data_IF_939768304595
#
_entry.id   IF_939768304595
#
_cell.length_a   1.000
_cell.length_b   1.000
_cell.length_c   1.000
_cell.angle_alpha   90.00
_cell.angle_beta   90.00
_cell.angle_gamma   90.00
#
_symmetry.space_group_name_H-M   'P 1'
#
loop_
_entity.id
_entity.type
_entity.pdbx_description
1 polymer ?
#
# COMPACT_ATOMS: atom_id res chain seq x y z
N UNK A 1 27.45 -12.46 8.66
CA UNK A 1 27.79 -11.03 8.67
C UNK A 1 27.28 -10.65 7.17
N UNK A 2 26.09 -9.78 7.02
CA UNK A 2 25.98 -9.51 5.78
C UNK A 2 26.48 -8.13 5.74
N UNK A 3 27.27 -8.04 4.89
CA UNK A 3 28.16 -7.00 4.45
C UNK A 3 26.91 -5.74 3.33
N UNK A 4 26.69 -5.07 4.43
CA UNK A 4 26.18 -3.69 4.13
C UNK A 4 26.58 -3.08 2.87
N UNK A 5 25.95 -2.88 2.19
CA UNK A 5 26.67 -2.38 0.78
C UNK A 5 25.80 -1.00 0.49
N UNK A 6 24.72 -0.71 0.96
CA UNK A 6 24.42 0.87 1.44
C UNK A 6 24.52 1.86 1.39
N UNK A 7 24.71 3.00 0.45
CA UNK A 7 25.24 4.05 1.11
C UNK A 7 24.41 5.11 0.23
N UNK A 8 24.32 6.23 1.58
CA UNK A 8 23.44 7.39 1.87
C UNK A 8 23.86 8.11 0.06
N UNK A 9 22.95 7.86 -0.84
CA UNK A 9 23.07 9.37 -2.00
C UNK A 9 22.99 9.21 -3.54
N UNK A 10 22.22 7.69 -3.10
CA UNK A 10 21.91 7.68 -4.61
C UNK A 10 20.58 8.00 -4.83
N UNK A 11 19.76 8.99 -5.83
CA UNK A 11 18.46 9.68 -5.96
C UNK A 11 18.06 8.81 -7.26
N UNK A 12 16.45 8.56 -7.01
CA UNK A 12 15.91 8.04 -8.29
C UNK A 12 14.49 9.13 -8.80
N UNK A 13 14.67 9.20 -9.71
CA UNK A 13 13.89 10.09 -10.14
C UNK A 13 12.12 9.30 -10.07
N UNK A 14 11.21 9.55 -9.27
CA UNK A 14 10.00 9.10 -8.60
C UNK A 14 9.18 9.07 -10.28
N UNK A 15 8.44 8.26 -10.64
CA UNK A 15 7.04 7.93 -11.32
C UNK A 15 5.95 9.41 -11.14
N UNK A 16 5.82 10.01 -11.92
CA UNK A 16 4.60 10.84 -11.32
C UNK A 16 3.09 10.47 -10.90
N UNK A 17 2.72 11.34 -9.55
CA UNK A 17 1.72 10.90 -8.96
C UNK A 17 1.55 9.58 -7.80
N UNK A 18 0.56 9.09 -7.10
CA UNK A 18 0.84 8.29 -6.09
C UNK A 18 1.03 7.28 -6.12
N UNK A 19 2.31 6.82 -5.01
CA UNK A 19 3.18 5.65 -5.12
C UNK A 19 2.50 4.31 -5.19
N UNK A 20 2.77 3.19 -5.04
CA UNK A 20 2.43 1.79 -4.96
C UNK A 20 1.83 2.11 -3.74
N UNK A 21 2.78 2.02 -3.11
CA UNK A 21 3.13 2.41 -1.27
C UNK A 21 1.42 2.94 -0.75
N UNK A 22 1.22 4.08 -1.16
CA UNK A 22 0.18 5.51 -1.33
C UNK A 22 -1.07 4.38 -1.60
N UNK A 23 -1.37 3.98 -2.73
CA UNK A 23 -2.25 3.28 -3.22
C UNK A 23 -2.80 1.81 -2.32
N UNK A 24 -1.83 1.30 -2.01
CA UNK A 24 -2.20 -0.12 -1.22
C UNK A 24 -2.75 0.87 0.36
N UNK A 25 -2.01 1.44 1.14
CA UNK A 25 -2.70 1.87 1.99
C UNK A 25 -4.38 2.77 1.95
N UNK A 26 -5.09 3.44 0.78
CA UNK A 26 -6.33 3.07 0.52
C UNK A 26 -7.10 2.08 0.49
N UNK A 27 -6.66 1.29 -0.33
CA UNK A 27 -6.83 -0.01 -0.86
C UNK A 27 -7.44 -0.13 0.63
N UNK A 28 -6.62 -0.57 1.35
CA UNK A 28 -6.58 -0.93 3.06
C UNK A 28 -7.61 -0.19 3.87
N UNK A 29 -7.25 0.94 3.47
CA UNK A 29 -9.21 1.86 3.97
C UNK A 29 -10.10 1.08 3.77
N UNK A 30 -10.18 1.11 2.37
CA UNK A 30 -11.75 0.54 1.71
C UNK A 30 -11.99 -1.02 2.36
N UNK A 31 -11.29 -1.79 1.95
CA UNK A 31 -11.23 -3.02 2.84
C UNK A 31 -11.60 -3.08 4.01
N UNK A 32 -10.79 -2.20 4.71
CA UNK A 32 -10.83 -2.27 6.04
C UNK A 32 -12.77 -1.48 6.27
N UNK A 33 -13.60 -1.15 6.04
CA UNK A 33 -14.85 -0.77 5.54
C UNK A 33 -15.83 -1.86 5.56
N UNK A 34 -15.14 -2.92 4.58
CA UNK A 34 -16.54 -3.87 4.36
C UNK A 34 -16.63 -4.39 5.59
N UNK A 35 -15.84 -4.48 6.43
CA UNK A 35 -16.42 -5.53 7.66
C UNK A 35 -17.25 -4.65 8.62
N UNK A 36 -17.31 -3.22 9.04
CA UNK A 36 -18.64 -3.09 9.36
C UNK A 36 -19.96 -3.05 8.72
N UNK A 37 -19.95 -3.02 7.53
CA UNK A 37 -20.95 -3.63 6.33
C UNK A 37 -21.30 -4.68 6.87
N UNK A 38 -20.70 -5.70 6.81
CA UNK A 38 -21.21 -7.22 6.36
C UNK A 38 -21.31 -7.52 7.87
N UNK A 39 -20.88 -6.80 9.16
CA UNK A 39 -21.77 -7.17 10.61
C UNK A 39 -23.24 -6.66 10.27
N UNK A 40 -23.55 -5.78 9.99
CA UNK A 40 -24.83 -4.57 9.88
C UNK A 40 -25.60 -5.21 9.13
N UNK A 41 -24.83 -5.75 7.68
CA UNK A 41 -26.47 -6.82 6.89
C UNK A 41 -26.72 -8.21 7.78
N UNK A 42 -25.07 -8.79 8.14
CA UNK A 42 -25.74 -10.21 8.89
C UNK A 42 -26.91 -9.69 10.34
N UNK A 43 -26.37 -9.01 11.05
CA UNK A 43 -26.81 -8.70 12.41
C UNK A 43 -28.48 -8.33 11.94
N UNK A 44 -28.68 -7.11 10.73
CA UNK A 44 -30.17 -6.97 10.54
C UNK A 44 -30.76 -8.44 9.73
N UNK A 45 -30.65 -9.36 8.78
CA UNK A 45 -30.81 -10.28 8.55
C UNK A 45 -31.25 -11.12 9.76
N UNK A 46 -30.31 -11.39 10.65
CA UNK A 46 -30.67 -12.21 11.87
C UNK A 46 -32.07 -11.66 12.96
N UNK A 47 -31.77 -10.42 13.03
CA UNK A 47 -32.56 -9.57 13.37
C UNK A 47 -34.54 -9.39 12.90
N UNK A 48 -34.22 -9.05 11.74
CA UNK A 48 -35.58 -9.25 10.84
C UNK A 48 -36.07 -10.37 10.34
N UNK A 49 -35.37 -11.39 10.35
CA UNK A 49 -35.84 -13.16 9.90
C UNK A 49 -36.43 -13.03 8.42
N UNK A 50 -36.30 -11.98 7.77
CA UNK A 50 -36.43 -11.70 6.34
C UNK A 50 -35.31 -11.65 5.72
N UNK A 51 -34.78 -12.29 4.10
CA UNK A 51 -34.12 -11.53 3.37
C UNK A 51 -34.18 -10.04 2.69
N UNK A 52 -33.10 -9.37 2.79
CA UNK A 52 -32.63 -8.29 1.96
C UNK A 52 -33.51 -7.58 1.58
N UNK A 53 -34.08 -8.27 0.38
CA UNK A 53 -35.17 -7.75 -0.56
C UNK A 53 -36.50 -6.88 0.17
N UNK A 54 -37.42 -7.13 1.44
CA UNK A 54 -38.34 -6.57 2.15
C UNK A 54 -37.76 -5.68 2.99
N UNK A 55 -36.67 -5.42 3.07
CA UNK A 55 -35.73 -3.88 3.95
C UNK A 55 -35.33 -3.02 2.93
N UNK A 56 -35.56 -2.02 2.79
CA UNK A 56 -35.03 -0.97 1.83
C UNK A 56 -33.64 -0.38 2.86
N UNK A 57 -33.51 -0.82 4.06
CA UNK A 57 -32.14 -0.43 5.00
C UNK A 57 -31.36 -2.11 4.46
N UNK A 58 -31.97 -2.82 4.50
CA UNK A 58 -30.72 -4.06 4.44
C UNK A 58 -30.42 -3.62 2.44
N UNK A 59 -31.61 -3.78 1.62
CA UNK A 59 -30.75 -3.17 0.25
C UNK A 59 -30.33 -1.97 0.09
N UNK A 60 -30.07 -1.13 1.17
CA UNK A 60 -28.95 -0.23 0.53
C UNK A 60 -27.74 -0.55 1.14
N UNK A 61 -27.76 -1.29 2.33
CA UNK A 61 -26.58 -2.03 2.59
C UNK A 61 -25.46 -2.70 2.01
N UNK A 62 -26.68 -3.71 1.39
CA UNK A 62 -26.41 -4.55 -0.38
C UNK A 62 -25.41 -4.04 -0.88
N UNK A 63 -26.11 -2.94 -1.60
CA UNK A 63 -25.75 -1.71 -2.23
C UNK A 63 -24.22 -1.49 -2.19
N UNK A 64 -24.14 -0.76 -0.70
CA UNK A 64 -22.81 -0.29 -0.44
C UNK A 64 -21.44 -1.38 -0.29
N UNK A 65 -22.05 -2.33 -0.07
CA UNK A 65 -21.02 -3.90 -0.08
C UNK A 65 -20.78 -4.17 -1.70
N UNK A 66 -21.70 -4.11 -2.60
CA UNK A 66 -21.36 -4.64 -3.62
C UNK A 66 -20.49 -3.16 -4.07
N UNK A 67 -20.79 -1.83 -4.08
CA UNK A 67 -19.96 -0.57 -4.47
C UNK A 67 -18.36 -0.94 -3.54
N UNK A 68 -18.11 -1.08 -2.94
CA UNK A 68 -17.14 -1.80 -1.80
C UNK A 68 -16.14 -2.82 -2.86
N UNK A 69 -16.75 -3.63 -2.94
CA UNK A 69 -16.35 -4.88 -4.08
C UNK A 69 -15.46 -4.40 -4.40
N UNK A 70 -16.32 -3.40 -5.62
CA UNK A 70 -15.98 -2.79 -6.79
C UNK A 70 -14.78 -1.93 -6.65
N UNK A 71 -15.05 -1.01 -5.56
CA UNK A 71 -14.02 0.30 -5.77
C UNK A 71 -12.68 -0.60 -5.17
N UNK A 72 -12.83 -1.55 -3.97
CA UNK A 72 -11.58 -2.23 -3.78
C UNK A 72 -10.96 -3.07 -4.98
N UNK A 73 -12.04 -3.31 -6.23
CA UNK A 73 -11.10 -4.45 -7.15
C UNK A 73 -10.26 -3.02 -7.87
N UNK A 74 -10.99 -1.83 -8.37
CA UNK A 74 -10.61 -1.24 -9.05
C UNK A 74 -9.04 -0.60 -8.64
N UNK A 75 -8.96 -0.02 -6.98
CA UNK A 75 -8.03 0.10 -6.15
C UNK A 75 -6.90 -1.15 -6.37
N UNK A 76 -7.12 -1.97 -6.10
CA UNK A 76 -6.18 -3.23 -6.85
C UNK A 76 -5.41 -3.39 -7.86
N UNK A 77 -6.33 -3.09 -8.79
CA UNK A 77 -5.63 -3.20 -10.01
C UNK A 77 -5.22 -1.63 -10.76
N UNK A 78 -5.15 -0.70 -9.85
CA UNK A 78 -4.77 0.58 -10.17
C UNK A 78 -2.86 0.15 -9.34
N UNK A 79 -2.95 -0.25 -8.34
CA UNK A 79 -2.31 -0.37 -7.27
C UNK A 79 -0.71 -1.26 -8.02
N UNK A 80 -1.86 -2.71 -8.58
CA UNK A 80 -0.53 -3.73 -8.95
C UNK A 80 -0.02 -2.86 -10.36
N UNK A 81 -0.98 -1.82 -11.11
CA UNK A 81 -0.70 -1.44 -12.44
C UNK A 81 0.58 -0.41 -11.81
N UNK A 82 0.76 0.13 -10.39
CA UNK A 82 1.73 1.06 -10.35
C UNK A 82 2.90 0.92 -9.74
N UNK A 83 2.72 0.10 -9.04
CA UNK A 83 3.82 -1.43 -8.69
C UNK A 83 4.26 -1.44 -9.93
N UNK A 84 4.02 -2.32 -10.65
CA UNK A 84 4.68 -2.93 -11.90
C UNK A 84 5.03 -2.11 -13.02
N UNK A 85 5.09 -0.35 -12.38
CA UNK A 85 5.36 0.76 -13.37
C UNK A 85 6.89 1.30 -12.73
N UNK A 86 6.77 0.84 -11.42
CA UNK A 86 8.28 1.46 -10.20
C UNK A 86 8.67 0.49 -10.70
N UNK A 87 8.62 -1.11 -10.51
CA UNK A 87 9.51 -2.11 -11.03
C UNK A 87 10.01 -1.84 -12.21
N UNK A 88 9.45 -1.96 -13.45
CA UNK A 88 9.78 -1.29 -14.95
C UNK A 88 11.16 -0.40 -14.81
N UNK A 89 10.60 0.56 -14.14
CA UNK A 89 11.53 1.82 -13.84
C UNK A 89 12.80 1.59 -12.65
N UNK A 90 12.78 0.31 -12.43
CA UNK A 90 14.14 -0.34 -11.88
C UNK A 90 14.07 0.35 -10.85
N UNK A 91 12.87 0.27 -10.02
CA UNK A 91 13.13 0.85 -8.23
C UNK A 91 11.25 0.15 -7.66
N UNK A 92 11.25 0.11 -6.32
CA UNK A 92 9.93 -0.44 -5.74
C UNK A 92 9.78 0.88 -4.70
N UNK A 93 8.50 1.24 -4.23
CA UNK A 93 8.28 1.95 -2.85
C UNK A 93 7.63 1.37 -2.23
N UNK A 94 7.66 -0.37 -2.84
CA UNK A 94 6.87 -1.90 -1.37
C UNK A 94 8.31 -2.19 -0.71
N UNK A 95 8.11 -2.66 0.88
CA UNK A 95 9.09 -3.05 1.48
C UNK A 95 9.42 -4.27 1.13
N UNK A 96 8.15 -5.01 0.62
CA UNK A 96 8.36 -6.34 1.16
C UNK A 96 7.92 -7.31 -0.39
N UNK A 97 7.49 -6.97 -1.45
CA UNK A 97 7.13 -7.39 -2.57
C UNK A 97 8.08 -7.29 -3.71
N UNK A 98 9.11 -6.53 -4.18
CA UNK A 98 10.37 -6.87 -4.80
C UNK A 98 11.75 -6.58 -4.46
N UNK A 99 11.98 -7.44 -4.16
CA UNK A 99 13.75 -7.63 -3.71
C UNK A 99 15.01 -7.51 -4.56
N UNK A 100 14.51 -7.75 -5.97
CA UNK A 100 15.63 -7.79 -7.09
C UNK A 100 15.68 -6.46 -7.64
N UNK A 101 14.67 -5.10 -6.99
CA UNK A 101 15.08 -3.77 -7.70
C UNK A 101 15.23 -3.24 -6.32
N UNK A 102 15.89 -2.38 -6.50
CA UNK A 102 16.01 -1.34 -5.21
C UNK A 102 14.75 -0.34 -4.44
N UNK A 103 15.06 -0.52 -3.29
CA UNK A 103 13.63 0.65 -2.60
C UNK A 103 14.02 1.80 -1.97
N UNK A 104 12.71 2.44 -2.61
CA UNK A 104 13.59 4.22 -2.63
C UNK A 104 12.25 4.53 -1.67
N UNK A 105 13.13 5.38 -0.50
CA UNK A 105 11.96 5.83 0.20
C UNK A 105 10.95 7.17 -0.52
N UNK A 106 9.77 7.17 -0.57
CA UNK A 106 8.83 8.08 -1.28
C UNK A 106 8.89 9.12 -0.84
N UNK A 107 9.34 9.65 0.54
CA UNK A 107 9.53 11.00 0.65
C UNK A 107 10.49 12.04 -0.34
N UNK A 108 11.52 11.13 -0.02
CA UNK A 108 12.83 11.76 -0.75
C UNK A 108 13.49 11.39 -1.84
N UNK A 109 12.64 10.17 -2.30
CA UNK A 109 13.03 9.92 -3.41
C UNK A 109 14.80 9.10 -3.45
N UNK A 110 15.14 9.01 -2.45
CA UNK A 110 16.92 8.11 -2.21
C UNK A 110 16.72 6.84 -2.09
N UNK A 111 17.44 6.16 -2.62
CA UNK A 111 17.26 4.55 -2.41
C UNK A 111 17.71 4.30 -0.76
N UNK A 112 16.79 3.22 -0.05
CA UNK A 112 16.82 2.75 1.35
C UNK A 112 17.60 1.56 1.60
N UNK A 113 17.23 0.57 0.20
CA UNK A 113 17.76 -0.88 0.24
C UNK A 113 17.88 -1.26 -1.03
N UNK A 114 18.79 -1.39 -1.19
CA UNK A 114 19.66 -1.92 -2.81
C UNK A 114 18.89 -3.20 -3.04
N UNK A 115 18.71 -3.56 -4.43
CA UNK A 115 18.63 -4.91 -4.78
C UNK A 115 19.50 -6.00 -4.61
N UNK A 116 18.49 -7.09 -3.93
CA UNK A 116 19.41 -8.20 -3.25
C UNK A 116 19.28 -8.44 -2.25
N UNK A 117 19.20 -6.98 -1.26
CA UNK A 117 19.35 -6.91 0.26
C UNK A 117 18.13 -7.50 0.76
N UNK A 118 18.06 -8.23 2.15
CA UNK A 118 16.89 -8.85 2.47
C UNK A 118 16.29 -7.41 3.05
N UNK A 119 14.67 -8.01 3.22
CA UNK A 119 13.84 -6.70 3.47
C UNK A 119 14.21 -6.36 4.77
N UNK A 120 13.86 -4.99 4.75
CA UNK A 120 14.79 -4.00 6.01
C UNK A 120 13.99 -4.34 7.18
N UNK A 121 14.37 -4.41 8.22
CA UNK A 121 13.41 -3.94 10.10
C UNK A 121 12.93 -2.93 10.00
N UNK A 122 12.33 -2.66 10.73
CA UNK A 122 11.68 -1.57 11.12
C UNK A 122 12.65 -0.59 11.60
N UNK A 123 13.34 -0.92 12.32
CA UNK A 123 14.42 -0.41 13.01
C UNK A 123 15.53 0.40 11.76
N UNK A 124 15.95 -0.79 11.35
CA UNK A 124 16.65 -0.59 10.21
C UNK A 124 16.65 0.52 9.19
N UNK A 125 15.32 0.34 8.56
CA UNK A 125 14.22 1.30 8.02
C UNK A 125 14.73 2.94 9.08
N UNK A 126 14.48 3.08 9.67
CA UNK A 126 14.32 4.26 10.65
C UNK A 126 15.54 5.06 10.54
N UNK A 127 16.71 4.17 11.11
CA UNK A 127 18.45 4.67 11.01
C UNK A 127 18.69 5.10 9.55
N UNK A 128 18.06 4.04 8.47
CA UNK A 128 18.90 4.80 6.91
C UNK A 128 18.23 5.83 6.42
N UNK A 129 16.91 5.93 6.86
CA UNK A 129 16.01 7.21 6.49
C UNK A 129 16.70 8.32 7.04
N UNK A 130 16.99 8.25 8.07
CA UNK A 130 17.92 9.53 9.23
C UNK A 130 18.85 9.54 8.70
N UNK A 131 20.28 8.75 8.44
CA UNK A 131 20.91 8.62 7.64
C UNK A 131 20.97 9.75 6.19
N UNK A 132 19.85 9.52 5.30
CA UNK A 132 19.40 9.95 4.20
C UNK A 132 18.69 11.46 4.79
N UNK A 133 18.21 11.66 5.49
CA UNK A 133 17.66 12.72 6.18
C UNK A 133 19.52 14.36 6.72
N UNK A 134 20.37 13.37 6.94
CA UNK A 134 21.69 14.23 7.07
C UNK A 134 22.14 14.27 6.00
N UNK A 135 22.23 13.24 5.44
CA UNK A 135 23.43 13.43 4.05
C UNK A 135 22.22 14.49 3.12
N UNK A 136 21.27 15.22 3.20
CA UNK A 136 20.16 15.92 2.50
C UNK A 136 20.66 17.26 3.53
N UNK A 137 20.82 17.40 4.19
CA UNK A 137 21.41 18.75 5.64
C UNK A 137 22.37 19.09 5.02
N UNK A 138 23.69 18.30 4.91
CA UNK A 138 24.98 18.45 4.56
C UNK A 138 25.67 18.73 3.17
N UNK A 139 24.23 18.73 1.95
CA UNK A 139 24.29 19.44 0.71
C UNK A 139 23.93 20.11 0.33
#
# INVERSE_FOLDING_TARGET
>A
MVVDHWTPGTKVALLPGPTGLKLAKIEMGIILALFPLLAILVAGMAIAGEGYASSPFLTLIMVLVAGDIVSSSIASARCNRKLRAEVRAGYTTSARRFNEVDQVDVHTGYVIRVAGEPPLTRGQYDERAERIRDHIKEM
#
